data_IF_297158461741
#
_entry.id   IF_297158461741
#
_cell.length_a   1.000
_cell.length_b   1.000
_cell.length_c   1.000
_cell.angle_alpha   90.00
_cell.angle_beta   90.00
_cell.angle_gamma   90.00
#
_symmetry.space_group_name_H-M   'P 1'
#
loop_
_entity.id
_entity.type
_entity.pdbx_description
1 polymer ?
#
# COMPACT_ATOMS: atom_id res chain seq x y z
N UNK A 1 -24.32 15.02 13.50
CA UNK A 1 -23.58 14.01 13.80
C UNK A 1 -23.62 13.20 12.90
N UNK A 2 -22.13 13.08 12.88
CA UNK A 2 -21.53 12.07 11.20
C UNK A 2 -21.76 10.99 11.91
N UNK A 3 -22.80 9.81 11.49
CA UNK A 3 -22.34 8.55 11.64
C UNK A 3 -21.50 7.82 11.23
N UNK A 4 -19.99 7.17 10.88
CA UNK A 4 -19.10 6.72 9.83
C UNK A 4 -19.75 5.13 9.32
N UNK A 5 -19.52 4.74 8.18
CA UNK A 5 -20.32 3.96 7.42
C UNK A 5 -19.82 2.53 8.37
N UNK A 6 -20.24 1.49 8.37
CA UNK A 6 -19.86 0.21 8.71
C UNK A 6 -18.77 -0.22 8.46
N UNK A 7 -17.20 -0.62 8.94
CA UNK A 7 -15.96 -0.92 8.37
C UNK A 7 -16.18 -2.81 8.58
N UNK A 8 -15.85 -2.33 7.20
CA UNK A 8 -15.67 -3.79 6.25
C UNK A 8 -14.52 -4.71 6.87
N UNK A 9 -13.95 -5.35 7.81
CA UNK A 9 -12.74 -5.74 8.43
C UNK A 9 -12.29 -6.97 7.71
N UNK A 10 -12.75 -7.44 6.70
CA UNK A 10 -12.21 -8.35 5.73
C UNK A 10 -11.80 -7.66 4.36
N UNK A 11 -11.71 -5.99 4.52
CA UNK A 11 -10.76 -5.26 2.87
C UNK A 11 -9.95 -4.33 3.77
N UNK A 12 -8.96 -4.95 3.37
CA UNK A 12 -7.36 -3.52 4.48
C UNK A 12 -7.79 -2.28 4.02
N UNK A 13 -8.36 -2.26 2.60
CA UNK A 13 -8.79 -0.88 2.38
C UNK A 13 -9.82 -0.20 3.19
N UNK A 14 -10.90 -0.88 3.35
CA UNK A 14 -11.77 -0.56 3.88
C UNK A 14 -11.10 0.44 5.61
N UNK A 15 -10.97 -0.49 5.74
CA UNK A 15 -10.14 -0.32 7.13
C UNK A 15 -9.14 0.78 7.69
N UNK A 16 -8.31 0.95 6.45
CA UNK A 16 -7.03 2.50 6.44
C UNK A 16 -7.69 3.26 5.96
N UNK A 17 -8.94 3.35 4.91
CA UNK A 17 -9.38 4.36 4.71
C UNK A 17 -10.31 5.33 5.78
N UNK A 18 -11.23 4.51 6.69
CA UNK A 18 -11.51 4.32 7.97
C UNK A 18 -10.51 4.86 9.36
N UNK A 19 -9.39 4.29 9.37
CA UNK A 19 -8.35 5.18 9.93
C UNK A 19 -8.34 6.75 9.79
N UNK A 20 -7.53 6.79 8.85
CA UNK A 20 -7.45 8.13 8.02
C UNK A 20 -9.04 9.23 8.26
N UNK A 21 -10.10 8.66 8.53
CA UNK A 21 -11.55 9.64 9.24
C UNK A 21 -11.25 10.01 10.28
N UNK A 22 -10.76 8.71 11.30
CA UNK A 22 -10.39 8.92 12.44
C UNK A 22 -9.50 9.99 12.68
N UNK A 23 -8.43 10.32 12.11
CA UNK A 23 -7.53 11.25 12.84
C UNK A 23 -7.90 13.12 13.03
N UNK A 24 -7.80 13.36 13.84
CA UNK A 24 -8.92 14.86 14.44
C UNK A 24 -8.20 16.07 13.32
N UNK A 25 -6.97 15.92 13.33
CA UNK A 25 -5.99 16.87 12.75
C UNK A 25 -5.96 16.72 11.31
N UNK A 26 -5.76 17.68 10.44
CA UNK A 26 -5.44 18.07 8.89
C UNK A 26 -3.51 17.29 8.94
N UNK A 27 -2.77 18.21 10.12
CA UNK A 27 -1.42 17.50 10.03
C UNK A 27 -1.11 16.39 10.14
N UNK A 28 -1.88 15.75 10.78
CA UNK A 28 -1.87 14.04 11.81
C UNK A 28 -2.77 13.71 10.60
N UNK A 29 -3.40 13.17 9.77
CA UNK A 29 -3.73 13.04 8.15
C UNK A 29 -3.05 13.21 7.27
N UNK A 30 -2.59 14.56 7.19
CA UNK A 30 -1.04 14.93 5.93
C UNK A 30 -0.15 13.65 6.52
N UNK A 31 0.53 13.55 8.06
CA UNK A 31 1.63 12.68 8.29
C UNK A 31 1.20 11.28 7.93
N UNK A 32 -0.09 11.06 8.15
CA UNK A 32 -0.55 9.50 7.76
C UNK A 32 -0.28 9.35 6.11
N UNK A 33 -0.57 10.52 5.33
CA UNK A 33 -0.76 9.91 4.04
C UNK A 33 0.83 10.01 3.44
N UNK A 34 1.57 10.50 3.96
CA UNK A 34 2.91 10.89 3.59
C UNK A 34 3.62 9.17 3.73
N UNK A 35 3.54 9.21 4.77
CA UNK A 35 3.93 7.40 5.36
C UNK A 35 3.36 6.59 4.68
N UNK A 36 1.99 6.70 4.04
CA UNK A 36 1.98 5.69 2.95
C UNK A 36 2.20 6.07 1.85
N UNK A 37 2.92 7.18 1.60
CA UNK A 37 3.21 7.35 0.12
C UNK A 37 4.70 6.63 -0.02
N UNK A 38 5.49 6.99 1.09
CA UNK A 38 6.79 6.45 1.51
C UNK A 38 6.96 4.73 1.40
N UNK A 39 5.99 4.49 2.17
CA UNK A 39 6.10 2.53 2.48
C UNK A 39 5.56 2.32 0.87
N UNK A 40 4.52 2.80 0.46
CA UNK A 40 3.85 2.08 -1.36
C UNK A 40 5.35 2.37 -1.96
N UNK A 41 6.30 3.45 -1.76
CA UNK A 41 7.26 3.67 -3.10
C UNK A 41 8.26 2.61 -2.32
N UNK A 42 8.49 2.75 -1.46
CA UNK A 42 10.01 1.62 -0.59
C UNK A 42 8.97 -0.05 -1.14
N UNK A 43 7.94 -0.15 -0.96
CA UNK A 43 7.48 -1.46 -1.87
C UNK A 43 7.48 -1.87 -3.35
N UNK A 44 7.42 -1.03 -3.94
CA UNK A 44 7.66 -0.85 -5.63
C UNK A 44 9.05 -0.99 -6.01
N UNK A 45 10.34 -0.41 -5.23
CA UNK A 45 11.41 -0.29 -5.44
C UNK A 45 12.21 -2.00 -5.11
N UNK A 46 11.20 -2.40 -3.75
CA UNK A 46 11.88 -3.85 -3.31
C UNK A 46 11.06 -4.64 -4.48
N UNK A 47 10.26 -4.49 -4.86
CA UNK A 47 9.73 -5.83 -6.29
C UNK A 47 10.56 -5.18 -7.52
N UNK A 48 10.77 -4.18 -7.88
CA UNK A 48 11.94 -3.66 -8.70
C UNK A 48 13.15 -4.63 -8.89
N UNK A 49 13.87 -4.37 -7.22
CA UNK A 49 14.74 -5.07 -6.70
C UNK A 49 14.99 -6.84 -7.24
N UNK A 50 13.91 -7.00 -6.69
CA UNK A 50 13.72 -8.41 -6.59
C UNK A 50 13.64 -8.94 -8.55
N UNK A 51 13.10 -8.11 -9.21
CA UNK A 51 12.86 -8.55 -10.72
C UNK A 51 14.11 -8.28 -11.24
N UNK A 52 15.23 -7.33 -10.49
CA UNK A 52 16.19 -6.96 -10.85
C UNK A 52 17.40 -8.55 -11.02
N UNK A 53 17.25 -8.82 -9.01
CA UNK A 53 18.24 -9.80 -8.93
C UNK A 53 17.70 -11.28 -9.41
N UNK A 54 16.00 -11.52 -9.99
CA UNK A 54 15.56 -12.81 -10.28
C UNK A 54 16.46 -12.67 -12.01
N UNK A 55 16.54 -11.55 -12.45
CA UNK A 55 16.76 -11.84 -13.92
C UNK A 55 18.55 -11.95 -13.91
N UNK A 56 19.36 -10.90 -13.10
CA UNK A 56 20.52 -11.86 -13.27
C UNK A 56 21.27 -12.84 -12.89
N UNK A 57 20.56 -13.42 -11.56
CA UNK A 57 20.37 -14.56 -11.17
C UNK A 57 20.23 -16.36 -12.46
N UNK A 58 20.08 -15.36 -13.25
CA UNK A 58 20.12 -16.37 -14.72
C UNK A 58 20.47 -16.14 -15.63
N UNK A 59 20.94 -14.62 -15.79
CA UNK A 59 21.33 -14.13 -17.43
C UNK A 59 23.02 -14.03 -17.28
N UNK A 60 23.50 -14.73 -16.04
CA UNK A 60 25.09 -14.62 -16.03
C UNK A 60 25.76 -15.98 -16.92
N UNK A 61 27.20 -15.77 -17.01
CA UNK A 61 27.53 -16.50 -17.31
C UNK A 61 27.77 -18.02 -16.46
N UNK A 62 27.48 -17.67 -15.15
CA UNK A 62 27.71 -19.54 -14.51
C UNK A 62 26.17 -18.84 -13.52
N UNK A 63 25.15 -19.49 -13.75
CA UNK A 63 23.85 -19.25 -13.17
C UNK A 63 23.83 -19.31 -11.67
N UNK A 64 23.02 -18.37 -11.03
CA UNK A 64 23.41 -19.10 -9.20
C UNK A 64 21.53 -18.84 -9.20
N UNK A 65 20.93 -19.66 -9.20
CA UNK A 65 19.49 -19.70 -9.01
C UNK A 65 18.99 -19.52 -7.48
N UNK A 66 17.83 -18.77 -7.41
CA UNK A 66 17.56 -19.01 -5.87
C UNK A 66 16.98 -20.40 -5.49
N UNK A 67 17.52 -20.75 -4.00
CA UNK A 67 16.94 -21.99 -3.56
C UNK A 67 15.27 -22.18 -3.72
N UNK A 68 15.10 -22.97 -3.44
CA UNK A 68 13.85 -23.35 -3.05
C UNK A 68 13.13 -22.90 -1.91
N UNK A 69 14.28 -22.62 -0.57
CA UNK A 69 13.46 -21.61 0.35
C UNK A 69 13.91 -20.00 0.39
N UNK A 70 14.48 -19.77 -0.27
CA UNK A 70 14.78 -18.22 -0.99
C UNK A 70 12.97 -17.99 -1.70
N UNK A 71 12.79 -18.59 -2.72
CA UNK A 71 11.28 -18.86 -3.59
C UNK A 71 10.34 -18.75 -3.03
N UNK A 72 10.35 -19.70 -1.79
CA UNK A 72 9.18 -19.63 -0.45
C UNK A 72 9.63 -18.27 0.29
N UNK A 73 10.14 -17.97 0.41
CA UNK A 73 10.53 -16.56 1.46
C UNK A 73 9.84 -15.45 0.20
N UNK A 74 10.53 -15.29 -0.48
CA UNK A 74 9.95 -14.18 -2.21
C UNK A 74 8.24 -14.76 -1.94
N UNK A 75 8.14 -15.83 -2.37
CA UNK A 75 6.67 -15.99 -2.77
C UNK A 75 5.40 -15.39 -2.03
N UNK A 76 5.87 -15.38 -0.35
CA UNK A 76 5.11 -14.79 0.66
C UNK A 76 4.96 -13.09 0.80
N UNK A 77 6.08 -12.61 0.46
CA UNK A 77 6.28 -11.34 0.09
C UNK A 77 5.28 -11.04 -1.07
N UNK A 78 5.60 -11.84 -2.11
CA UNK A 78 4.71 -10.94 -3.71
C UNK A 78 3.07 -11.43 -3.37
N UNK A 79 2.66 -12.35 -2.89
CA UNK A 79 1.36 -12.83 -2.49
C UNK A 79 0.81 -11.43 -1.89
N UNK A 80 1.68 -10.96 -0.69
CA UNK A 80 1.13 -9.77 0.52
C UNK A 80 1.09 -8.87 -0.49
N UNK A 81 2.54 -8.20 -0.95
CA UNK A 81 2.42 -6.74 -1.68
C UNK A 81 1.81 -6.30 -2.78
N UNK A 82 0.96 -6.73 -2.75
CA UNK A 82 -0.54 -6.06 -4.24
C UNK A 82 -1.48 -5.56 -2.78
N UNK A 83 -1.88 -6.63 -2.03
CA UNK A 83 -2.84 -6.05 -1.33
C UNK A 83 -1.94 -4.71 -0.09
N UNK A 84 -1.36 -4.91 0.05
CA UNK A 84 -0.36 -3.16 0.89
C UNK A 84 0.06 -2.58 0.01
N UNK A 85 0.11 -2.49 -1.41
CA UNK A 85 0.22 -1.22 -2.12
C UNK A 85 -1.21 -0.84 -2.24
N UNK A 86 -2.25 -1.56 -2.38
CA UNK A 86 -3.57 -1.47 -2.75
C UNK A 86 -4.24 -0.35 -1.27
N UNK A 87 -3.57 -1.10 0.29
CA UNK A 87 -4.48 -0.26 0.77
C UNK A 87 -3.46 1.10 1.29
N UNK A 88 -2.31 1.18 1.03
CA UNK A 88 -1.57 2.48 0.69
C UNK A 88 -2.24 3.77 0.03
N UNK A 89 -2.72 2.96 -1.54
CA UNK A 89 -3.20 3.97 -2.40
C UNK A 89 -4.72 4.15 -1.48
N UNK A 90 -5.12 3.60 -0.82
CA UNK A 90 -6.46 4.18 -0.24
C UNK A 90 -6.32 4.94 0.52
N UNK A 91 -5.45 4.59 1.40
CA UNK A 91 -4.97 5.82 2.40
C UNK A 91 -4.85 7.17 1.68
N UNK A 92 -3.92 7.00 1.14
CA UNK A 92 -3.66 8.24 0.07
C UNK A 92 -4.80 8.92 -0.69
N UNK A 93 -6.07 8.58 -1.44
CA UNK A 93 -6.79 8.79 -2.23
C UNK A 93 -7.69 9.42 -1.20
N UNK A 94 -8.00 8.78 0.16
CA UNK A 94 -9.21 8.90 1.17
C UNK A 94 -8.62 10.45 1.88
N UNK A 95 -7.64 10.83 1.60
CA UNK A 95 -6.66 12.30 1.99
C UNK A 95 -6.86 13.07 0.97
N UNK A 96 -6.74 12.82 -0.30
CA UNK A 96 -7.38 13.62 -1.77
C UNK A 96 -8.04 13.67 -1.86
N UNK A 97 -9.25 13.31 -1.28
CA UNK A 97 -10.76 13.07 -1.74
C UNK A 97 -11.48 14.50 -0.91
N UNK A 98 -11.85 15.09 -2.19
CA UNK A 98 -12.42 16.70 -1.16
C UNK A 98 -13.67 16.24 -0.57
N UNK A 99 -13.63 16.35 0.85
CA UNK A 99 -15.06 16.34 1.54
C UNK A 99 -16.15 16.76 0.78
N UNK A 100 -16.41 15.73 0.25
CA UNK A 100 -17.83 16.24 -0.73
C UNK A 100 -18.98 15.64 -0.53
N UNK A 101 -19.45 16.31 0.53
CA UNK A 101 -21.06 17.02 0.99
C UNK A 101 -21.60 18.45 0.97
N UNK A 102 -20.84 19.47 0.55
CA UNK A 102 -20.69 21.07 0.40
C UNK A 102 -21.01 21.88 -0.69
N UNK A 103 -19.99 21.21 -1.77
CA UNK A 103 -20.20 21.57 -2.80
C UNK A 103 -21.12 21.33 -4.63
N UNK A 104 -22.30 20.33 -3.83
CA UNK A 104 -23.22 20.13 -4.73
C UNK A 104 -24.42 20.95 -4.76
N UNK A 105 -24.22 22.05 -3.84
CA UNK A 105 -25.63 23.04 -3.97
C UNK A 105 -25.31 24.47 -3.92
N UNK A 106 -24.51 24.64 -5.42
CA UNK A 106 -24.86 26.15 -4.88
C UNK A 106 -25.12 26.15 -6.85
#
# INVERSE_FOLDING_TARGET
MYKPAPINHHCIQDVLSHAMDNIPTDAGRWGLRCDAECSRDALLDVLLFIGTAMQDCTATSTPHPFSEADLHRLSGFLLCAPALIRGMNAVIESYEEPASEEARHV
#
